data_IF_575473037144
#
_entry.id   IF_575473037144
#
_cell.length_a   1.000
_cell.length_b   1.000
_cell.length_c   1.000
_cell.angle_alpha   90.00
_cell.angle_beta   90.00
_cell.angle_gamma   90.00
#
_symmetry.space_group_name_H-M   'P 1'
#
loop_
_entity.id
_entity.type
_entity.pdbx_description
1 polymer ?
#
# COMPACT_ATOMS: atom_id res chain seq x y z
N UNK A 1 0.40 5.87 28.80
CA UNK A 1 1.10 5.30 27.33
C UNK A 1 1.67 7.36 27.40
N UNK A 2 2.51 7.46 27.11
CA UNK A 2 2.75 8.90 26.61
C UNK A 2 3.17 8.67 25.23
N UNK A 3 1.99 10.09 24.67
CA UNK A 3 1.97 9.77 22.87
C UNK A 3 3.32 10.43 22.36
N UNK A 4 3.80 9.81 22.04
CA UNK A 4 5.64 10.42 22.02
C UNK A 4 4.99 11.11 19.67
N UNK A 5 4.58 10.20 19.15
CA UNK A 5 3.62 10.97 18.09
C UNK A 5 2.55 10.97 17.26
N UNK A 6 2.26 12.02 17.81
CA UNK A 6 0.65 12.77 17.40
C UNK A 6 0.10 12.37 16.02
N UNK A 7 1.03 12.10 15.46
CA UNK A 7 0.58 11.81 13.67
C UNK A 7 0.60 10.23 13.53
N UNK A 8 1.31 9.69 14.28
CA UNK A 8 0.55 7.70 13.63
C UNK A 8 0.09 7.21 14.48
N UNK A 9 0.27 7.71 16.28
CA UNK A 9 -0.41 6.71 17.71
C UNK A 9 -1.82 7.39 17.61
N UNK A 10 -2.44 8.58 17.19
CA UNK A 10 -3.75 8.74 17.51
C UNK A 10 -4.23 8.07 16.74
N UNK A 11 -4.00 8.00 14.97
CA UNK A 11 -4.59 7.10 13.95
C UNK A 11 -4.64 5.95 14.49
N UNK A 12 -3.64 5.10 14.81
CA UNK A 12 -3.54 3.88 15.45
C UNK A 12 -4.04 3.38 16.35
N UNK A 13 -4.09 4.13 17.48
CA UNK A 13 -5.19 3.90 18.79
C UNK A 13 -6.92 4.35 18.47
N UNK A 14 -7.16 5.08 17.46
CA UNK A 14 -8.55 5.15 17.35
C UNK A 14 -9.11 3.64 16.07
N UNK A 15 -8.17 3.51 15.07
CA UNK A 15 -8.46 1.96 14.58
C UNK A 15 -8.60 0.91 15.17
N UNK A 16 -7.50 0.38 16.29
CA UNK A 16 -7.23 -0.59 17.18
C UNK A 16 -8.57 -0.72 18.31
N UNK A 17 -9.05 0.22 18.66
CA UNK A 17 -10.38 0.86 19.52
C UNK A 17 -11.24 0.06 18.93
N UNK A 18 -11.73 0.45 17.34
CA UNK A 18 -12.67 -0.09 16.61
C UNK A 18 -12.63 -1.03 16.21
N UNK A 19 -11.18 -1.95 15.70
CA UNK A 19 -11.32 -3.32 15.52
C UNK A 19 -11.63 -4.43 17.03
N UNK A 20 -11.43 -4.12 17.80
CA UNK A 20 -11.65 -4.50 19.09
C UNK A 20 -13.37 -5.23 19.01
N UNK A 21 -14.33 -4.43 18.24
CA UNK A 21 -15.21 -4.56 18.21
C UNK A 21 -15.99 -5.27 16.91
N UNK A 22 -15.02 -5.92 15.81
CA UNK A 22 -15.25 -6.26 14.61
C UNK A 22 -15.52 -7.66 14.50
N UNK A 23 -15.98 -7.87 13.49
CA UNK A 23 -17.29 -9.24 13.43
C UNK A 23 -16.46 -10.47 12.60
N UNK A 24 -15.31 -11.06 13.13
CA UNK A 24 -14.66 -11.46 11.90
C UNK A 24 -15.32 -11.90 10.62
N UNK A 25 -16.30 -12.76 11.12
CA UNK A 25 -17.79 -13.24 9.71
C UNK A 25 -18.00 -12.09 9.18
N UNK A 26 -17.94 -11.21 9.41
CA UNK A 26 -18.47 -9.90 8.31
C UNK A 26 -17.11 -9.63 7.14
N UNK A 27 -15.58 -9.38 8.42
CA UNK A 27 -14.36 -9.62 7.42
C UNK A 27 -14.30 -10.47 6.29
N UNK A 28 -14.32 -11.58 6.89
CA UNK A 28 -13.94 -12.91 5.43
C UNK A 28 -15.64 -12.93 4.59
N UNK A 29 -16.39 -12.03 4.78
CA UNK A 29 -17.74 -12.37 3.88
C UNK A 29 -17.10 -11.25 3.41
N UNK A 30 -16.38 -10.00 3.30
CA UNK A 30 -16.31 -8.30 2.10
C UNK A 30 -14.86 -9.06 1.64
N UNK A 31 -14.08 -9.59 2.19
CA UNK A 31 -12.51 -9.96 1.75
C UNK A 31 -12.44 -11.01 1.72
N UNK A 32 -12.83 -11.98 0.21
CA UNK A 32 -12.31 -13.25 0.15
C UNK A 32 -10.97 -13.66 0.71
N UNK A 33 -10.01 -12.96 -0.02
CA UNK A 33 -8.38 -13.49 0.45
C UNK A 33 -8.14 -12.99 2.29
N UNK A 34 -8.49 -12.82 2.79
CA UNK A 34 -8.63 -12.55 4.35
C UNK A 34 -9.34 -14.44 4.74
N UNK A 35 -8.50 -15.44 5.41
CA UNK A 35 -8.58 -15.70 6.11
C UNK A 35 -8.87 -15.50 7.61
N UNK A 36 -9.71 -16.20 8.46
CA UNK A 36 -9.95 -16.16 9.57
C UNK A 36 -9.63 -18.06 10.62
N UNK A 37 -8.74 -17.72 11.54
CA UNK A 37 -8.72 -19.41 11.68
C UNK A 37 -9.54 -19.45 13.29
N UNK A 38 -10.39 -18.31 13.55
CA UNK A 38 -10.73 -18.46 14.86
C UNK A 38 -9.74 -17.47 16.15
N UNK A 39 -8.80 -16.91 15.65
CA UNK A 39 -7.84 -16.27 16.63
C UNK A 39 -6.94 -15.17 15.76
N UNK A 40 -6.44 -15.10 14.40
CA UNK A 40 -6.18 -14.27 13.54
C UNK A 40 -6.59 -14.56 12.30
N UNK A 41 -6.44 -13.23 11.65
CA UNK A 41 -6.65 -12.68 10.37
C UNK A 41 -5.06 -12.96 9.79
N UNK A 42 -5.53 -14.04 8.33
CA UNK A 42 -4.46 -13.90 7.41
C UNK A 42 -4.20 -12.83 6.69
N UNK A 43 -3.96 -12.34 6.04
CA UNK A 43 -3.77 -11.25 5.70
C UNK A 43 -2.13 -10.77 4.77
N UNK A 44 -2.40 -10.70 3.37
CA UNK A 44 -1.04 -10.96 2.63
C UNK A 44 -1.05 -8.80 2.21
N UNK A 45 -0.04 -8.63 2.21
CA UNK A 45 0.21 -7.10 1.96
C UNK A 45 1.39 -7.45 0.90
N UNK A 46 1.76 -6.62 -0.15
CA UNK A 46 2.98 -6.95 -0.97
C UNK A 46 3.95 -7.94 -1.18
N UNK A 47 3.29 -8.99 -1.59
CA UNK A 47 3.52 -10.33 -1.19
C UNK A 47 4.28 -10.92 0.36
N UNK A 48 3.85 -10.37 1.16
CA UNK A 48 4.13 -10.58 2.48
C UNK A 48 2.70 -11.05 3.65
N UNK A 49 3.19 -12.25 4.35
CA UNK A 49 1.74 -12.51 5.13
C UNK A 49 2.17 -12.09 6.11
N UNK A 50 1.06 -11.32 7.15
CA UNK A 50 0.86 -11.33 8.31
C UNK A 50 -0.32 -11.91 8.95
N UNK A 51 -0.35 -12.73 10.07
CA UNK A 51 -1.34 -12.39 11.03
C UNK A 51 -1.54 -11.32 11.95
N UNK A 52 -2.85 -11.48 12.02
CA UNK A 52 -3.04 -10.46 13.00
C UNK A 52 -4.16 -11.07 13.72
N UNK A 53 -4.24 -11.01 15.27
CA UNK A 53 -4.74 -11.01 16.60
C UNK A 53 -5.63 -10.99 16.71
N UNK A 54 -7.31 -11.38 16.88
CA UNK A 54 -8.18 -10.32 16.99
C UNK A 54 -8.79 -11.15 18.55
N UNK A 55 -9.49 -10.14 19.16
CA UNK A 55 -9.64 -9.08 19.58
C UNK A 55 -9.02 -7.96 19.96
N UNK A 56 -7.73 -8.46 20.88
CA UNK A 56 -6.72 -7.80 21.14
C UNK A 56 -5.31 -7.62 19.53
N UNK A 57 -5.06 -6.19 19.03
CA UNK A 57 -4.56 -6.66 18.30
C UNK A 57 -3.12 -6.91 18.51
N UNK A 58 -2.64 -7.53 17.50
CA UNK A 58 -1.20 -7.91 17.83
C UNK A 58 -0.57 -8.40 16.37
N UNK A 59 0.53 -8.07 15.70
CA UNK A 59 0.97 -8.17 14.53
C UNK A 59 1.38 -8.98 14.05
N UNK A 60 2.56 -10.12 13.31
CA UNK A 60 3.23 -11.11 13.46
C UNK A 60 3.43 -11.03 11.60
N UNK A 61 4.52 -11.06 11.35
CA UNK A 61 5.09 -11.49 9.87
C UNK A 61 5.43 -13.00 10.19
N UNK A 62 4.52 -13.76 9.27
CA UNK A 62 4.89 -15.30 9.11
C UNK A 62 6.26 -15.43 8.69
N UNK A 63 6.57 -14.71 7.41
CA UNK A 63 8.14 -15.04 7.20
C UNK A 63 9.10 -14.87 8.39
N UNK A 64 9.16 -14.43 9.64
CA UNK A 64 9.55 -14.05 10.95
C UNK A 64 10.42 -13.06 10.40
N UNK A 65 10.39 -11.96 9.41
CA UNK A 65 11.01 -10.57 9.66
C UNK A 65 9.99 -9.50 10.59
N UNK A 66 10.60 -8.71 9.99
CA UNK A 66 9.84 -7.49 10.82
C UNK A 66 8.86 -7.08 10.63
N UNK A 67 7.95 -6.49 11.55
CA UNK A 67 6.43 -6.14 11.91
C UNK A 67 6.30 -4.89 10.75
N UNK A 68 5.06 -4.65 10.33
CA UNK A 68 5.77 -3.63 9.67
C UNK A 68 5.27 -1.94 10.34
N UNK A 69 5.94 -0.88 9.67
CA UNK A 69 5.94 0.46 10.57
C UNK A 69 4.00 0.74 10.86
N UNK A 70 4.18 1.66 12.24
CA UNK A 70 2.96 1.74 12.55
C UNK A 70 1.74 2.62 11.60
N UNK A 71 1.91 3.55 10.03
CA UNK A 71 1.39 3.57 9.46
C UNK A 71 0.86 2.75 8.65
N UNK A 72 1.31 1.47 8.19
CA UNK A 72 1.09 -0.10 7.57
C UNK A 72 0.13 -0.87 8.55
N UNK A 73 0.53 -0.42 9.77
CA UNK A 73 -0.42 -1.10 10.86
C UNK A 73 -1.70 -0.37 10.98
N UNK A 74 -2.00 0.75 10.77
CA UNK A 74 -3.41 1.40 10.48
C UNK A 74 -3.67 1.24 9.50
N UNK A 75 -3.05 1.30 8.41
CA UNK A 75 -3.70 0.84 6.77
C UNK A 75 -4.08 -0.57 7.36
N UNK A 76 -3.42 -1.78 7.72
CA UNK A 76 -3.94 -3.12 7.99
C UNK A 76 -4.86 -2.91 8.53
N UNK A 77 -4.93 -2.32 10.28
CA UNK A 77 -6.75 -2.35 11.00
C UNK A 77 -7.73 -1.30 9.58
N UNK A 78 -7.54 -0.50 9.13
CA UNK A 78 -8.56 -0.14 7.95
C UNK A 78 -9.05 -0.90 6.99
N UNK A 79 -8.21 -1.73 6.67
CA UNK A 79 -8.48 -2.58 5.14
C UNK A 79 -9.58 -3.55 5.82
N UNK A 80 -8.87 -4.06 7.21
CA UNK A 80 -10.25 -5.29 8.12
C UNK A 80 -11.41 -4.51 8.37
N UNK A 81 -11.33 -3.05 8.60
CA UNK A 81 -12.40 -2.78 9.13
C UNK A 81 -13.65 -1.85 8.10
N UNK A 82 -12.95 -1.46 7.02
CA UNK A 82 -13.88 -0.60 5.89
C UNK A 82 -13.48 -1.06 4.75
N UNK A 83 -12.34 -2.38 4.37
CA UNK A 83 -12.64 -2.41 2.85
C UNK A 83 -13.39 -3.51 1.93
N UNK A 84 -13.49 -3.38 0.99
CA UNK A 84 -14.47 -4.77 0.24
C UNK A 84 -13.54 -5.16 -0.84
N UNK A 85 -13.79 -6.17 -1.43
CA UNK A 85 -13.77 -6.84 -2.61
C UNK A 85 -14.02 -6.19 -3.57
N UNK A 86 -13.42 -5.58 -5.26
CA UNK A 86 -13.84 -5.06 -5.89
C UNK A 86 -13.19 -5.85 -7.25
N UNK A 87 -14.26 -5.79 -8.00
CA UNK A 87 -13.30 -6.86 -9.52
C UNK A 87 -12.62 -5.52 -9.80
N UNK A 88 -12.04 -5.87 -10.35
CA UNK A 88 -10.42 -4.79 -11.40
C UNK A 88 -11.26 -5.42 -12.92
N UNK A 89 -11.72 -4.06 -13.43
CA UNK A 89 -11.80 -4.38 -15.08
C UNK A 89 -11.00 -3.91 -16.19
N UNK A 90 -9.37 -4.36 -15.59
CA UNK A 90 -8.45 -4.47 -16.55
C UNK A 90 -7.65 -3.06 -16.51
N UNK A 91 -8.61 -1.55 -16.25
CA UNK A 91 -8.24 -0.05 -16.69
C UNK A 91 -7.19 0.17 -15.09
N UNK A 92 -6.42 0.80 -15.85
CA UNK A 92 -5.29 1.51 -14.48
C UNK A 92 -5.61 3.31 -14.94
N UNK A 93 -5.81 3.93 -13.74
CA UNK A 93 -5.99 5.53 -13.14
C UNK A 93 -4.57 5.74 -12.34
N UNK A 94 -4.74 6.96 -12.66
CA UNK A 94 -3.82 8.22 -12.10
C UNK A 94 -4.28 8.22 -10.50
N UNK A 95 -3.68 8.85 -9.79
CA UNK A 95 -4.39 9.27 -8.11
C UNK A 95 -5.56 10.09 -8.69
N UNK A 96 -5.27 11.28 -9.32
CA UNK A 96 -6.13 12.44 -9.80
C UNK A 96 -7.48 11.95 -10.46
N UNK A 97 -7.43 11.08 -11.28
CA UNK A 97 -8.52 10.25 -12.29
C UNK A 97 -9.42 9.57 -11.06
N UNK A 98 -9.32 9.20 -9.79
CA UNK A 98 -9.97 8.78 -8.89
C UNK A 98 -10.81 9.72 -8.08
N UNK A 99 -12.09 9.62 -7.30
CA UNK A 99 -12.60 10.39 -6.59
C UNK A 99 -12.03 11.62 -5.64
N UNK A 100 -11.81 12.42 -5.09
CA UNK A 100 -11.02 13.36 -4.53
C UNK A 100 -9.43 13.86 -4.83
N UNK A 101 -9.19 12.72 -6.00
CA UNK A 101 -7.78 12.74 -6.39
C UNK A 101 -7.51 14.22 -6.92
N UNK A 102 -8.47 15.04 -7.59
CA UNK A 102 -7.79 16.33 -7.96
C UNK A 102 -7.79 17.42 -6.56
N UNK A 103 -8.66 16.83 -5.63
CA UNK A 103 -8.45 18.04 -4.36
C UNK A 103 -7.33 17.86 -3.69
N UNK A 104 -6.40 16.26 -4.11
CA UNK A 104 -5.67 16.08 -2.93
C UNK A 104 -4.51 15.75 -3.97
N UNK A 105 -4.09 16.20 -5.37
CA UNK A 105 -3.03 15.81 -5.57
C UNK A 105 -1.59 16.82 -5.62
N UNK A 106 -1.86 18.15 -5.42
CA UNK A 106 -0.93 18.72 -4.41
C UNK A 106 0.19 18.35 -3.44
N UNK A 107 -0.81 17.70 -2.30
CA UNK A 107 0.17 17.11 -1.38
C UNK A 107 0.80 15.38 -1.86
N UNK A 108 -0.27 14.94 -2.51
CA UNK A 108 0.41 13.71 -3.34
C UNK A 108 1.05 13.63 -4.41
N UNK A 109 1.65 14.76 -5.24
CA UNK A 109 2.82 15.05 -6.41
C UNK A 109 3.75 14.94 -4.91
N UNK A 110 4.30 15.87 -4.16
CA UNK A 110 5.12 15.84 -3.62
C UNK A 110 5.74 14.96 -2.54
N UNK A 111 4.71 14.13 -1.47
CA UNK A 111 4.89 13.06 -1.18
C UNK A 111 5.19 12.01 -1.35
N UNK A 112 4.27 11.37 -2.44
CA UNK A 112 4.71 10.10 -3.52
C UNK A 112 4.97 10.59 -5.12
N UNK A 113 4.43 11.11 -6.02
CA UNK A 113 5.46 10.98 -7.00
C UNK A 113 7.00 11.79 -7.09
N UNK A 114 7.10 12.88 -6.31
CA UNK A 114 8.39 13.19 -6.10
C UNK A 114 9.00 12.71 -5.48
N UNK A 115 9.22 11.92 -4.67
CA UNK A 115 9.32 10.92 -3.67
C UNK A 115 10.15 9.88 -4.56
N UNK A 116 9.11 9.31 -5.08
CA UNK A 116 9.35 8.42 -6.01
C UNK A 116 10.27 8.21 -7.18
N UNK A 117 10.14 9.43 -7.77
CA UNK A 117 11.03 9.82 -8.87
C UNK A 117 12.44 9.81 -8.46
N UNK A 118 12.77 10.29 -7.14
CA UNK A 118 14.25 10.88 -6.63
C UNK A 118 14.67 9.61 -5.93
N UNK A 119 13.99 8.79 -5.73
CA UNK A 119 14.46 7.67 -5.07
C UNK A 119 14.65 6.34 -6.16
N UNK A 120 13.80 6.42 -7.54
CA UNK A 120 14.36 5.24 -8.20
C UNK A 120 14.72 5.82 -8.88
N UNK A 121 14.51 6.61 -10.09
CA UNK A 121 15.26 7.41 -11.38
C UNK A 121 16.43 7.65 -11.23
N UNK A 122 17.03 7.87 -9.99
CA UNK A 122 18.32 8.11 -9.83
C UNK A 122 18.97 6.80 -9.70
N UNK A 123 18.37 5.53 -9.77
CA UNK A 123 19.14 4.32 -9.40
C UNK A 123 18.03 3.21 -9.80
N UNK A 124 17.68 3.15 -10.91
CA UNK A 124 17.04 2.46 -11.80
C UNK A 124 17.33 1.01 -11.58
N UNK A 125 18.60 0.55 -11.83
CA UNK A 125 18.97 -0.86 -11.57
C UNK A 125 18.97 -1.38 -10.55
N UNK A 126 19.09 -0.67 -9.04
CA UNK A 126 18.64 -0.64 -7.89
C UNK A 126 16.85 -0.81 -7.35
N UNK A 127 16.04 -0.11 -8.11
CA UNK A 127 14.51 -0.54 -8.40
C UNK A 127 14.61 -1.51 -9.08
N UNK A 128 15.16 -1.97 -10.19
CA UNK A 128 14.48 -3.47 -11.09
C UNK A 128 15.08 -4.68 -10.25
N UNK A 129 16.01 -4.92 -9.37
CA UNK A 129 16.11 -5.59 -8.49
C UNK A 129 15.42 -5.45 -7.66
N UNK A 130 14.99 -4.38 -6.80
CA UNK A 130 14.10 -4.50 -5.34
C UNK A 130 13.04 -5.03 -5.88
N UNK A 131 11.73 -4.54 -7.37
CA UNK A 131 11.00 -5.26 -7.84
C UNK A 131 10.85 -6.98 -8.25
N UNK A 132 12.08 -6.99 -8.61
CA UNK A 132 11.71 -8.37 -9.17
C UNK A 132 11.98 -9.33 -7.82
N UNK A 133 13.23 -9.23 -6.89
CA UNK A 133 13.06 -9.58 -5.48
C UNK A 133 11.54 -9.91 -4.76
N UNK A 134 11.06 -8.82 -5.14
CA UNK A 134 9.31 -8.67 -4.18
C UNK A 134 8.29 -9.53 -5.05
N UNK A 135 8.74 -9.81 -6.38
CA UNK A 135 8.00 -10.77 -7.34
C UNK A 135 6.80 -10.06 -7.93
N UNK A 136 7.34 -8.91 -8.85
CA UNK A 136 6.59 -7.78 -9.56
C UNK A 136 7.19 -7.77 -11.09
N UNK A 137 5.65 -8.13 -11.48
CA UNK A 137 5.60 -8.37 -12.90
C UNK A 137 6.42 -6.89 -13.61
N UNK A 138 7.49 -6.86 -14.82
CA UNK A 138 7.66 -5.97 -15.23
C UNK A 138 6.33 -5.57 -16.13
N UNK A 139 6.63 -4.38 -16.46
CA UNK A 139 5.63 -3.29 -17.46
C UNK A 139 6.29 -2.59 -18.53
N UNK A 140 5.92 -2.57 -20.00
CA UNK A 140 6.50 -1.81 -20.65
C UNK A 140 6.64 -0.25 -21.01
N UNK A 141 6.15 0.60 -19.60
CA UNK A 141 6.07 1.65 -19.61
C UNK A 141 6.97 2.28 -18.53
N UNK A 142 7.58 3.35 -18.91
CA UNK A 142 8.86 3.97 -18.16
C UNK A 142 10.66 3.27 -18.37
N UNK A 143 11.63 4.10 -18.22
CA UNK A 143 12.49 3.77 -17.91
C UNK A 143 12.84 1.76 -17.08
N UNK A 144 12.21 1.88 -16.45
CA UNK A 144 11.79 0.93 -15.46
C UNK A 144 10.12 0.97 -14.91
N UNK A 145 9.79 -0.10 -14.92
CA UNK A 145 8.41 0.24 -14.83
C UNK A 145 7.51 -1.35 -14.18
N UNK A 146 7.27 -1.92 -13.07
CA UNK A 146 6.64 -2.67 -12.20
C UNK A 146 5.14 -2.84 -11.67
N UNK A 147 4.76 -4.16 -11.98
CA UNK A 147 3.37 -4.29 -11.10
C UNK A 147 3.51 -4.70 -10.15
N UNK A 148 2.95 -4.60 -8.90
CA UNK A 148 3.00 -5.12 -7.72
C UNK A 148 1.42 -5.36 -7.37
N UNK A 149 1.15 -6.51 -6.57
CA UNK A 149 -0.23 -6.63 -5.79
C UNK A 149 -0.11 -6.03 -5.05
N UNK A 150 -0.57 -4.95 -4.28
CA UNK A 150 -0.94 -4.58 -3.02
C UNK A 150 -1.59 -5.87 -2.15
N UNK A 151 -2.63 -5.86 -1.89
CA UNK A 151 -3.45 -7.11 -1.01
C UNK A 151 -4.64 -7.34 -2.51
N UNK A 152 -4.84 -8.60 -1.92
CA UNK A 152 -5.21 -9.69 -2.87
C UNK A 152 -6.40 -9.02 -3.81
N UNK A 153 -6.75 -8.76 -5.38
CA UNK A 153 -7.19 -8.27 -6.07
C UNK A 153 -6.98 -6.39 -6.40
N UNK A 154 -6.51 -6.12 -6.13
CA UNK A 154 -6.09 -4.78 -5.28
C UNK A 154 -4.16 -4.13 -6.54
N UNK A 155 -4.08 -3.94 -7.45
CA UNK A 155 -2.69 -4.19 -8.08
C UNK A 155 -2.23 -2.31 -8.24
N UNK A 156 -1.24 -2.43 -8.23
CA UNK A 156 -0.26 -0.89 -8.60
C UNK A 156 0.89 -0.88 -9.57
N UNK A 157 0.76 0.12 -10.40
CA UNK A 157 2.10 0.36 -11.32
C UNK A 157 3.18 1.22 -10.64
N UNK A 158 4.57 0.87 -10.75
CA UNK A 158 5.49 2.01 -10.23
C UNK A 158 6.14 2.32 -11.40
N UNK A 159 5.79 3.49 -11.90
CA UNK A 159 6.52 3.84 -13.30
C UNK A 159 7.99 4.75 -12.81
N UNK A 160 9.27 4.12 -13.32
CA UNK A 160 10.43 5.21 -13.02
C UNK A 160 10.81 5.68 -14.28
N UNK A 161 11.58 6.90 -14.65
CA UNK A 161 12.11 7.55 -15.65
C UNK A 161 13.63 8.15 -14.97
N UNK A 162 15.10 8.11 -15.49
CA UNK A 162 15.78 8.14 -15.10
C UNK A 162 16.01 10.15 -15.20
N UNK A 163 16.48 10.79 -14.81
CA UNK A 163 16.81 12.13 -15.53
C UNK A 163 18.37 12.18 -16.66
N UNK A 164 18.15 13.26 -17.01
CA UNK A 164 19.61 13.44 -17.58
C UNK A 164 19.46 15.10 -17.41
N UNK A 165 20.88 15.58 -18.39
CA UNK A 165 21.12 17.54 -18.41
C UNK A 165 20.11 17.90 -18.23
N UNK A 166 19.14 18.01 -18.94
CA UNK A 166 18.07 18.61 -18.88
C UNK A 166 16.45 18.34 -17.99
N UNK A 167 16.22 17.46 -18.31
CA UNK A 167 15.48 16.90 -16.89
C UNK A 167 15.44 15.91 -15.71
N UNK A 168 14.54 16.96 -14.47
CA UNK A 168 15.00 15.71 -13.54
C UNK A 168 14.45 14.49 -13.41
N UNK A 169 14.76 13.13 -12.52
CA UNK A 169 14.35 12.04 -12.81
C UNK A 169 12.63 12.19 -12.30
N UNK A 170 11.70 11.35 -13.36
CA UNK A 170 10.04 11.54 -13.34
C UNK A 170 10.04 9.95 -12.28
N UNK A 171 8.82 10.19 -11.96
CA UNK A 171 8.03 8.86 -11.52
C UNK A 171 6.13 8.98 -11.81
N UNK A 172 5.66 7.83 -12.14
CA UNK A 172 4.32 7.63 -12.28
C UNK A 172 3.68 6.31 -11.58
N UNK A 173 2.34 6.51 -10.36
CA UNK A 173 1.92 5.57 -9.74
C UNK A 173 0.10 5.07 -10.11
N UNK A 174 0.31 4.43 -10.83
CA UNK A 174 -1.20 3.73 -11.41
C UNK A 174 -2.02 2.48 -10.77
N UNK A 175 -2.67 2.62 -10.25
CA UNK A 175 -3.70 2.21 -9.41
C UNK A 175 -4.57 1.18 -10.39
N UNK A 176 -5.21 0.38 -10.04
CA UNK A 176 -6.40 -0.39 -10.71
C UNK A 176 -7.62 0.32 -10.60
N UNK A 177 -8.27 -0.03 -11.39
CA UNK A 177 -9.37 1.04 -11.57
C UNK A 177 -10.43 0.71 -9.85
N UNK A 178 -10.55 -0.40 -9.23
CA UNK A 178 -10.80 -0.89 -8.36
C UNK A 178 -10.35 -0.17 -7.05
N UNK A 179 -9.38 0.15 -7.00
CA UNK A 179 -8.78 1.21 -6.03
C UNK A 179 -10.23 2.65 -5.78
N UNK A 180 -10.46 2.85 -6.86
CA UNK A 180 -11.62 4.12 -6.36
C UNK A 180 -12.92 3.60 -5.60
N UNK A 181 -13.35 2.95 -5.43
CA UNK A 181 -14.41 2.07 -4.40
C UNK A 181 -14.10 1.58 -3.56
N UNK A 182 -12.55 0.75 -3.71
CA UNK A 182 -12.32 -0.05 -2.63
C UNK A 182 -11.27 0.66 -1.58
N UNK A 183 -11.41 1.70 -1.75
CA UNK A 183 -10.42 2.48 -0.42
C UNK A 183 -10.79 4.31 -0.53
N UNK A 184 -10.68 4.85 0.09
CA UNK A 184 -10.72 6.07 0.23
C UNK A 184 -9.86 6.80 -0.27
N UNK A 185 -9.62 8.41 -0.38
CA UNK A 185 -8.57 9.02 -1.22
C UNK A 185 -7.28 9.13 0.05
N UNK A 186 -7.21 9.27 1.40
CA UNK A 186 -6.57 9.04 2.62
C UNK A 186 -6.03 8.01 2.41
N UNK A 187 -6.18 6.76 2.12
CA UNK A 187 -5.70 5.23 2.26
C UNK A 187 -5.09 5.06 0.83
N UNK A 188 -5.20 5.89 -0.43
CA UNK A 188 -4.93 5.47 -1.38
C UNK A 188 -3.25 6.70 -1.30
N UNK A 189 -3.43 7.53 -0.66
CA UNK A 189 -1.95 8.22 -0.36
C UNK A 189 -0.73 7.15 0.46
N UNK A 190 -1.85 6.91 1.63
CA UNK A 190 -0.50 5.88 2.67
C UNK A 190 -0.58 4.79 1.96
N UNK A 191 -0.86 4.26 0.97
CA UNK A 191 -0.86 2.81 -0.11
C UNK A 191 0.46 3.36 -0.95
N UNK A 192 0.33 4.44 -1.13
CA UNK A 192 1.76 5.01 -2.51
C UNK A 192 2.80 4.62 -1.10
N UNK A 193 3.01 5.44 -0.44
CA UNK A 193 3.82 5.62 0.48
C UNK A 193 4.51 4.40 1.06
N UNK A 194 3.76 3.37 1.13
CA UNK A 194 3.77 2.14 1.51
C UNK A 194 4.80 1.40 0.27
N UNK A 195 4.15 1.18 -0.62
CA UNK A 195 4.61 0.85 -1.70
C UNK A 195 6.37 1.33 -2.03
N UNK A 196 6.00 2.99 -1.92
CA UNK A 196 7.61 2.97 -2.10
C UNK A 196 8.53 2.72 -1.21
N UNK A 197 8.23 2.82 0.50
CA UNK A 197 8.87 2.34 1.63
C UNK A 197 9.29 1.21 1.14
N UNK A 198 8.51 0.16 0.59
CA UNK A 198 8.56 -1.49 0.57
C UNK A 198 9.96 -1.55 -0.52
N UNK A 199 9.62 -0.90 -1.57
CA UNK A 199 10.01 -0.89 -2.48
C UNK A 199 12.13 -0.71 -2.10
N UNK A 200 11.63 0.27 -1.56
CA UNK A 200 13.23 1.04 -0.91
C UNK A 200 13.92 0.15 -0.07
N UNK A 201 13.14 -0.27 1.02
CA UNK A 201 13.93 -1.39 2.03
C UNK A 201 14.26 -2.41 1.21
N UNK A 202 13.73 -2.78 0.26
CA UNK A 202 14.70 -3.97 -0.95
C UNK A 202 15.49 -3.46 -1.54
N UNK A 203 15.97 -2.50 -1.90
CA UNK A 203 17.02 -1.67 -2.76
C UNK A 203 18.46 -2.07 -2.46
#
# INVERSE_FOLDING_TARGET
>A
MQIENHKEEVPFAHYEEKFRDLDPADVVSRLSAVKWDGQNFTVKLLGRTFLIAHPAYAITAVDGGNIPSLPTQTFLLRYLLECKDVAWTGTWKTFREMPWGELYIKPYTGRALTRAAFTFGTRLDAFRKAAEKMGAAPVSHGDAGYQFELVSGYHMQMLAWAGDEEFPPNAQILYSDNFAEGFVAEDRVVIADILISTIKANM
#
